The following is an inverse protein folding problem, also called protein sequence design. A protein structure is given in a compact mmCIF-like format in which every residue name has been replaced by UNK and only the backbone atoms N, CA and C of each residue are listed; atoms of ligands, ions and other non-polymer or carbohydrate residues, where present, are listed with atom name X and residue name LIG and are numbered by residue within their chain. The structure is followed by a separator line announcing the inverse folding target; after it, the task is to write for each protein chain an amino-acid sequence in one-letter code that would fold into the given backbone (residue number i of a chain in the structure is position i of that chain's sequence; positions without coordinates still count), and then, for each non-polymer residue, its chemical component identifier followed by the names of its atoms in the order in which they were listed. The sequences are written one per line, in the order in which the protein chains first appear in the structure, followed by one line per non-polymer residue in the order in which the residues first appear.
data_IF_535249608237
#
_entry.id   IF_535249608237
#
_cell.length_a   1.000
_cell.length_b   1.000
_cell.length_c   1.000
_cell.angle_alpha   90.00
_cell.angle_beta   90.00
_cell.angle_gamma   90.00
#
_symmetry.space_group_name_H-M   'P 1'
#
loop_
_entity.id
_entity.type
_entity.pdbx_description
1 polymer ?
#
# COMPACT_ATOMS: atom_id res chain seq x y z
N UNK A 1 -3.98 10.13 -11.34
CA UNK A 1 -3.34 10.22 -10.20
C UNK A 1 -2.51 10.70 -9.95
N UNK A 2 -1.75 11.18 -9.03
CA UNK A 2 -0.34 11.77 -9.29
C UNK A 2 0.67 11.00 -8.36
N UNK A 3 1.96 10.84 -8.37
CA UNK A 3 2.36 9.78 -7.81
C UNK A 3 2.66 11.02 -6.84
N UNK A 4 2.88 10.37 -5.24
CA UNK A 4 2.91 10.94 -3.99
C UNK A 4 4.39 10.58 -2.98
N UNK A 5 4.95 10.84 -2.56
CA UNK A 5 6.46 11.12 -1.63
C UNK A 5 6.08 10.00 -0.98
N UNK A 6 5.20 9.84 -0.03
CA UNK A 6 4.80 9.03 0.97
C UNK A 6 4.65 7.70 0.48
N UNK A 7 3.89 7.45 -0.83
CA UNK A 7 3.45 6.24 -1.87
C UNK A 7 4.55 5.77 -2.58
N UNK A 8 6.13 6.38 -3.01
CA UNK A 8 7.05 6.07 -3.40
C UNK A 8 7.81 5.18 -1.30
N UNK A 9 7.90 6.19 -0.75
CA UNK A 9 8.40 5.75 0.36
C UNK A 9 7.86 4.23 0.96
N UNK A 10 6.41 4.40 0.81
CA UNK A 10 5.51 2.85 1.22
C UNK A 10 5.94 2.19 0.20
N UNK A 11 6.24 2.35 -1.08
CA UNK A 11 6.64 1.12 -1.93
C UNK A 11 7.78 0.90 -1.70
N UNK A 12 9.13 1.76 -1.44
CA UNK A 12 10.25 1.00 -1.23
C UNK A 12 10.47 0.64 0.18
N UNK A 13 9.59 0.46 1.11
CA UNK A 13 9.82 0.24 2.27
C UNK A 13 9.10 -0.92 1.86
N UNK A 14 8.06 -1.43 1.36
CA UNK A 14 7.49 -2.71 1.42
C UNK A 14 8.44 -3.64 0.24
N UNK A 15 8.79 -3.13 -0.44
CA UNK A 15 9.71 -3.99 -1.38
C UNK A 15 11.35 -4.22 -0.67
N UNK A 16 11.41 -3.52 0.58
CA UNK A 16 12.49 -4.09 1.06
C UNK A 16 12.22 -5.03 1.98
N UNK A 17 10.92 -5.18 2.40
CA UNK A 17 10.27 -6.36 3.60
C UNK A 17 9.58 -7.26 2.97
N UNK A 18 9.56 -7.57 1.66
CA UNK A 18 9.31 -8.29 0.77
C UNK A 18 10.37 -9.47 0.26
N UNK A 19 10.16 -10.58 1.25
CA UNK A 19 11.20 -11.82 0.81
C UNK A 19 10.32 -12.42 -0.69
N UNK A 20 10.80 -12.60 -1.65
CA UNK A 20 10.16 -13.03 -2.92
C UNK A 20 11.37 -14.80 -3.04
N UNK A 21 10.76 -15.58 -3.21
CA UNK A 21 10.89 -16.90 -3.91
C UNK A 21 10.14 -17.42 -5.17
N UNK A 22 10.66 -18.38 -5.58
CA UNK A 22 10.00 -18.73 -6.65
C UNK A 22 8.73 -18.76 -6.83
N UNK A 23 7.80 -18.61 -7.47
CA UNK A 23 6.42 -19.01 -7.58
C UNK A 23 5.72 -17.78 -6.12
N UNK A 24 6.07 -16.60 -5.67
CA UNK A 24 5.83 -16.02 -5.13
C UNK A 24 4.45 -14.90 -5.27
N UNK A 25 3.64 -14.91 -4.89
CA UNK A 25 2.30 -14.20 -5.51
C UNK A 25 1.94 -12.75 -4.28
N UNK A 26 1.83 -11.77 -4.91
CA UNK A 26 1.47 -10.41 -4.20
C UNK A 26 -0.10 -9.61 -5.27
N UNK A 27 -0.83 -9.62 -4.06
CA UNK A 27 -1.88 -8.88 -4.61
C UNK A 27 -1.82 -7.29 -3.91
N UNK A 28 -1.96 -6.04 -5.31
CA UNK A 28 -2.10 -4.80 -4.84
C UNK A 28 -2.95 -4.45 -4.87
N UNK A 29 -3.97 -3.85 -3.65
CA UNK A 29 -5.42 -3.54 -3.61
C UNK A 29 -5.25 -1.64 -4.29
N UNK A 30 -6.09 -1.36 -5.14
CA UNK A 30 -6.44 -0.03 -5.17
C UNK A 30 -4.76 0.45 -6.01
N UNK A 31 -4.79 -0.37 -7.31
CA UNK A 31 -3.17 0.31 -7.63
C UNK A 31 -3.00 0.96 -8.21
N UNK A 32 -4.13 2.10 -9.06
CA UNK A 32 -3.97 3.67 -9.16
C UNK A 32 -3.62 3.25 -10.59
N UNK A 33 -2.38 4.17 -10.30
CA UNK A 33 -1.49 4.14 -11.83
C UNK A 33 -0.76 2.44 -12.03
N UNK A 34 -0.45 2.14 -10.73
CA UNK A 34 0.18 0.86 -10.81
C UNK A 34 1.69 1.24 -10.26
N UNK A 35 1.92 2.19 -9.71
CA UNK A 35 3.37 2.61 -8.49
C UNK A 35 3.71 1.21 -8.16
N UNK A 36 2.91 0.99 -6.87
CA UNK A 36 3.20 0.15 -6.31
C UNK A 36 3.90 -1.24 -6.71
N UNK A 37 2.92 -1.70 -7.51
CA UNK A 37 3.29 -3.03 -8.19
C UNK A 37 4.54 -2.63 -9.18
N UNK A 38 4.40 -1.88 -9.85
CA UNK A 38 6.21 -1.39 -10.39
C UNK A 38 7.48 -1.82 -9.81
N UNK A 39 7.20 -0.61 -8.58
CA UNK A 39 8.17 -0.48 -7.44
C UNK A 39 8.38 -2.31 -7.02
N UNK A 40 7.33 -2.82 -6.67
CA UNK A 40 7.88 -4.37 -6.21
C UNK A 40 8.33 -4.87 -7.08
N UNK A 41 8.15 -5.28 -8.44
CA UNK A 41 8.35 -5.94 -9.24
C UNK A 41 10.13 -5.58 -9.54
N UNK A 42 10.26 -4.39 -9.78
CA UNK A 42 12.17 -3.77 -9.83
C UNK A 42 12.30 -4.23 -9.08
N UNK A 43 12.22 -4.37 -7.45
CA UNK A 43 12.88 -4.82 -5.96
C UNK A 43 12.87 -6.59 -6.17
N UNK A 44 11.92 -6.98 -6.69
CA UNK A 44 11.40 -8.74 -6.20
C UNK A 44 11.28 -9.42 -7.56
N UNK A 45 12.69 -9.93 -7.88
CA UNK A 45 12.35 -10.47 -9.84
C UNK A 45 11.50 -11.49 -9.86
N UNK A 46 11.28 -12.49 -8.94
CA UNK A 46 10.85 -13.57 -8.90
C UNK A 46 9.03 -13.65 -8.98
N UNK A 47 8.67 -12.30 -7.95
CA UNK A 47 6.90 -11.91 -7.59
C UNK A 47 6.35 -12.51 -8.98
N UNK A 48 5.12 -12.50 -8.89
CA UNK A 48 4.15 -12.24 -9.37
C UNK A 48 2.92 -11.50 -9.08
N UNK A 49 2.48 -10.23 -9.25
CA UNK A 49 1.46 -9.58 -9.26
C UNK A 49 0.24 -9.50 -9.70
N UNK A 50 -0.65 -9.44 -9.03
CA UNK A 50 -2.19 -9.44 -9.31
C UNK A 50 -2.44 -7.92 -8.87
N UNK A 51 -2.76 -6.94 -9.78
CA UNK A 51 -2.87 -5.05 -9.19
C UNK A 51 -4.58 -4.95 -9.65
N UNK A 52 -5.19 -4.74 -8.55
CA UNK A 52 -6.87 -4.11 -8.42
C UNK A 52 -6.99 -3.11 -8.73
N UNK A 53 -7.83 -2.80 -9.61
CA UNK A 53 -8.12 -1.30 -9.61
C UNK A 53 -9.64 -0.86 -9.89
N UNK A 54 -10.28 -0.30 -9.05
CA UNK A 54 -11.61 -0.36 -9.65
C UNK A 54 -11.93 0.34 -10.71
N UNK A 55 -11.80 1.73 -10.43
CA UNK A 55 -11.73 2.93 -11.47
C UNK A 55 -11.13 2.84 -13.00
N UNK A 56 -12.06 2.38 -13.55
CA UNK A 56 -11.23 1.75 -15.26
C UNK A 56 -10.20 2.68 -15.80
N UNK A 57 -10.87 4.06 -15.70
CA UNK A 57 -9.40 4.91 -15.92
C UNK A 57 -7.92 4.62 -15.31
N UNK A 58 -8.26 4.63 -14.00
CA UNK A 58 -6.85 4.52 -13.41
C UNK A 58 -6.38 3.15 -13.77
N UNK A 59 -7.57 2.06 -14.14
CA UNK A 59 -6.80 0.76 -14.70
C UNK A 59 -6.46 0.66 -15.99
N UNK A 60 -6.96 1.52 -16.69
CA UNK A 60 -6.25 2.00 -18.06
C UNK A 60 -5.12 1.93 -17.84
N UNK A 61 -4.63 3.29 -16.83
CA UNK A 61 -3.44 3.77 -16.77
C UNK A 61 -2.41 2.59 -16.33
N UNK A 62 -2.89 2.03 -15.24
CA UNK A 62 -1.54 0.96 -14.41
C UNK A 62 -1.82 0.29 -15.86
N UNK A 63 -2.09 -0.62 -16.71
CA UNK A 63 -2.24 -1.60 -17.79
C UNK A 63 -1.02 -0.76 -18.69
N UNK A 64 -1.31 0.33 -19.56
CA UNK A 64 -0.49 0.92 -20.08
C UNK A 64 1.25 1.45 -19.31
N UNK A 65 1.07 1.62 -17.78
CA UNK A 65 2.04 1.74 -17.27
C UNK A 65 2.90 0.26 -17.46
N UNK A 66 2.62 -0.44 -17.30
CA UNK A 66 3.20 -1.84 -16.93
C UNK A 66 3.37 -2.16 -17.93
N UNK A 67 2.48 -2.17 -19.48
CA UNK A 67 2.91 -2.89 -20.73
C UNK A 67 4.18 -2.13 -21.24
N UNK A 68 4.45 -0.77 -21.00
CA UNK A 68 5.70 -0.08 -21.64
C UNK A 68 6.85 -0.45 -20.51
N UNK A 69 6.32 -1.14 -19.30
CA UNK A 69 8.13 -1.36 -18.42
C UNK A 69 8.43 -2.81 -18.77
N UNK A 70 9.40 -3.28 -18.43
CA UNK A 70 10.27 -4.07 -18.51
C UNK A 70 9.57 -5.36 -17.97
N UNK A 71 8.94 -4.61 -16.98
CA UNK A 71 7.97 -5.61 -15.70
C UNK A 71 6.40 -6.55 -16.76
N UNK A 72 6.06 -6.00 -17.03
CA UNK A 72 5.12 -6.49 -18.40
C UNK A 72 4.28 -7.99 -17.92
N UNK A 73 5.40 -9.27 -17.98
CA UNK A 73 4.99 -10.40 -17.97
C UNK A 73 4.84 -11.14 -16.79
N UNK A 74 4.69 -9.31 -15.45
CA UNK A 74 4.91 -10.11 -13.99
C UNK A 74 3.26 -9.80 -13.40
N UNK A 75 3.12 -8.31 -14.20
CA UNK A 75 2.10 -7.82 -13.37
C UNK A 75 0.79 -8.37 -14.17
N UNK A 76 -0.37 -8.28 -13.77
CA UNK A 76 -1.41 -8.44 -14.15
C UNK A 76 -2.37 -7.21 -13.84
N UNK A 77 -2.89 -6.60 -14.69
CA UNK A 77 -3.75 -5.73 -14.09
C UNK A 77 -5.33 -5.90 -14.00
N UNK A 78 -5.74 -5.74 -13.06
CA UNK A 78 -7.76 -6.27 -13.02
C UNK A 78 -8.18 -4.86 -12.98
N UNK A 79 -9.32 -4.95 -13.97
CA UNK A 79 -10.06 -4.04 -13.59
C UNK A 79 -11.72 -4.56 -12.72
N UNK A 80 -11.95 -4.65 -11.00
CA UNK A 80 -12.74 -4.71 -10.55
C UNK A 80 -12.65 -4.42 -9.15
N UNK A 81 -13.77 -4.38 -8.04
CA UNK A 81 -13.75 -4.00 -6.95
C UNK A 81 -13.38 -5.36 -6.24
N UNK A 82 -12.67 -4.94 -5.32
CA UNK A 82 -11.92 -6.07 -4.44
C UNK A 82 -12.46 -6.39 -3.44
N UNK A 83 -14.30 -5.63 -2.94
CA UNK A 83 -15.66 -6.25 -2.46
C UNK A 83 -16.01 -7.99 -2.93
N UNK A 84 -16.11 -7.80 -4.47
CA UNK A 84 -16.49 -8.97 -5.51
C UNK A 84 -15.02 -9.77 -5.97
N UNK A 85 -13.93 -9.33 -5.70
CA UNK A 85 -13.03 -10.50 -6.18
C UNK A 85 -12.91 -11.53 -5.33
N UNK A 86 -13.39 -12.93 -6.29
CA UNK A 86 -13.07 -13.76 -6.24
C UNK A 86 -11.62 -14.52 -6.92
N UNK A 87 -10.75 -15.40 -5.50
CA UNK A 87 -9.35 -15.72 -5.93
C UNK A 87 -9.39 -17.04 -5.54
N UNK A 88 -9.06 -18.22 -6.22
CA UNK A 88 -8.62 -19.00 -5.66
C UNK A 88 -7.28 -19.10 -5.32
N UNK A 89 -6.77 -18.59 -5.84
CA UNK A 89 -5.05 -18.65 -5.91
C UNK A 89 -5.03 -17.44 -4.17
N UNK A 90 -4.10 -18.49 -3.06
CA UNK A 90 -3.99 -17.37 -2.18
C UNK A 90 -2.46 -16.73 -2.26
N UNK A 91 -2.31 -15.30 -1.68
CA UNK A 91 -1.06 -15.08 -2.14
C UNK A 91 -0.42 -14.46 -0.35
N UNK A 92 1.25 -14.37 -1.36
CA UNK A 92 2.35 -14.37 0.09
C UNK A 92 2.60 -12.99 0.43
N UNK A 93 2.13 -12.16 -0.38
CA UNK A 93 2.08 -10.55 0.41
C UNK A 93 0.90 -9.64 -0.47
N UNK A 94 0.24 -9.04 0.80
CA UNK A 94 -0.89 -8.48 -0.25
C UNK A 94 -0.31 -6.84 0.79
N UNK A 95 -0.57 -5.69 -0.26
CA UNK A 95 -0.03 -4.07 -0.16
C UNK A 95 -1.31 -3.53 -0.24
N UNK A 96 -1.96 -2.51 -0.06
CA UNK A 96 -2.77 -1.37 0.34
C UNK A 96 -2.31 0.23 0.17
N UNK A 97 -2.39 0.85 -0.65
CA UNK A 97 -2.50 2.28 -0.36
C UNK A 97 -3.83 2.93 -0.17
N UNK A 98 -4.66 2.91 0.51
CA UNK A 98 -6.55 3.15 0.26
C UNK A 98 -6.14 4.69 0.13
N UNK A 99 -7.15 5.36 -0.62
CA UNK A 99 -7.72 6.49 -0.75
C UNK A 99 -8.01 7.11 0.61
N UNK A 100 -7.11 7.77 0.68
CA UNK A 100 -7.47 8.31 2.15
C UNK A 100 -8.76 9.60 2.33
N UNK A 101 -9.83 9.07 2.76
CA UNK A 101 -10.94 9.82 2.88
C UNK A 101 -10.87 10.49 4.16
N UNK A 102 -10.40 11.60 3.78
CA UNK A 102 -10.57 12.39 5.24
C UNK A 102 -12.03 12.48 5.79
N UNK A 103 -12.05 12.66 6.63
CA UNK A 103 -13.67 13.08 7.15
C UNK A 103 -13.59 14.86 6.91
N UNK A 104 -13.06 15.23 5.98
CA UNK A 104 -12.98 16.31 5.52
C UNK A 104 -14.21 17.04 4.50
N UNK A 105 -14.93 17.71 5.18
CA UNK A 105 -15.84 18.17 4.88
C UNK A 105 -17.33 17.70 4.52
N UNK A 106 -17.81 16.84 4.78
CA UNK A 106 -19.22 16.05 3.97
C UNK A 106 -20.11 17.62 3.19
N UNK A 107 -20.14 17.09 2.21
CA UNK A 107 -21.19 18.19 1.25
C UNK A 107 -21.99 18.12 2.02
N UNK A 108 -22.51 19.27 1.77
CA UNK A 108 -23.98 20.01 1.71
C UNK A 108 -24.84 18.87 1.64
N UNK A 109 -24.85 18.45 0.60
CA UNK A 109 -25.41 17.56 -0.52
C UNK A 109 -25.64 16.04 0.08
N UNK A 110 -26.36 15.95 1.49
CA UNK A 110 -26.60 14.44 2.07
C UNK A 110 -26.47 13.33 1.50
N UNK A 111 -27.34 13.57 -0.09
CA UNK A 111 -27.74 11.75 -0.52
C UNK A 111 -26.07 11.61 -1.25
N UNK A 112 -25.40 12.44 -1.80
CA UNK A 112 -24.16 12.34 -2.32
C UNK A 112 -23.14 11.97 -1.43
N UNK A 113 -23.24 12.07 0.02
CA UNK A 113 -23.10 11.41 1.50
C UNK A 113 -22.85 10.21 1.84
N UNK A 114 -24.30 9.71 1.99
CA UNK A 114 -24.92 8.50 1.79
C UNK A 114 -24.59 7.28 0.77
N UNK A 115 -24.56 7.61 -0.68
CA UNK A 115 -23.94 7.26 -1.61
C UNK A 115 -22.19 6.95 -1.53
N UNK A 116 -21.67 7.99 -1.35
CA UNK A 116 -20.29 7.93 -1.05
C UNK A 116 -19.80 7.00 0.25
N UNK A 117 -20.63 6.73 1.27
CA UNK A 117 -20.15 5.92 2.34
C UNK A 117 -20.53 4.21 2.38
N UNK A 118 -21.69 4.36 1.08
CA UNK A 118 -22.00 2.82 1.05
C UNK A 118 -20.74 2.19 0.34
N UNK A 119 -20.18 2.72 -0.73
CA UNK A 119 -19.18 2.87 -1.66
C UNK A 119 -17.54 2.63 -1.19
N UNK A 120 -17.49 3.26 -0.12
CA UNK A 120 -16.41 3.42 0.45
C UNK A 120 -15.87 1.38 1.19
N UNK A 121 -14.96 1.38 0.69
CA UNK A 121 -13.78 -0.01 1.38
C UNK A 121 -13.35 0.84 3.24
N UNK A 122 -13.95 0.52 3.80
CA UNK A 122 -13.73 0.78 5.41
C UNK A 122 -12.98 -0.30 5.63
N UNK A 123 -11.88 -0.21 6.58
CA UNK A 123 -10.75 -0.78 7.25
C UNK A 123 -10.92 -2.22 7.87
N UNK A 124 -11.77 -2.38 8.27
CA UNK A 124 -12.61 -3.80 8.48
C UNK A 124 -12.83 -4.39 7.60
N UNK A 125 -13.39 -4.29 6.86
CA UNK A 125 -13.80 -4.73 5.46
C UNK A 125 -12.86 -5.35 4.97
N UNK A 126 -11.45 -4.39 4.53
CA UNK A 126 -10.32 -4.77 3.64
C UNK A 126 -9.43 -5.52 4.39
N UNK A 127 -8.91 -5.64 5.68
CA UNK A 127 -8.46 -6.54 7.07
C UNK A 127 -8.90 -7.64 6.68
N UNK A 128 -10.70 -7.90 6.46
CA UNK A 128 -11.03 -8.95 6.40
C UNK A 128 -11.21 -9.72 4.59
N UNK A 129 -10.92 -8.92 3.97
CA UNK A 129 -11.12 -9.60 2.17
C UNK A 129 -9.50 -10.07 2.81
N UNK A 130 -8.22 -9.02 2.91
CA UNK A 130 -7.14 -9.56 2.73
C UNK A 130 -6.73 -10.78 3.67
N UNK A 131 -7.33 -11.23 4.62
CA UNK A 131 -7.27 -12.15 5.66
C UNK A 131 -7.57 -13.80 4.88
N UNK A 132 -8.69 -13.15 4.02
CA UNK A 132 -9.46 -14.08 3.29
C UNK A 132 -8.49 -14.69 2.32
N UNK A 133 -7.61 -13.78 1.28
CA UNK A 133 -6.81 -13.74 0.33
C UNK A 133 -5.45 -14.32 0.53
N UNK A 134 -4.63 -14.05 1.89
CA UNK A 134 -3.99 -14.79 2.51
C UNK A 134 -3.49 -15.58 2.34
N UNK A 135 -1.93 -16.25 2.18
CA UNK A 135 -1.66 -17.59 2.60
C UNK A 135 -1.67 -17.64 4.11
N UNK A 136 -1.55 -18.27 5.01
CA UNK A 136 -1.24 -18.30 6.50
C UNK A 136 -0.47 -18.07 7.35
N UNK A 137 0.75 -18.12 6.33
CA UNK A 137 2.19 -16.91 6.54
C UNK A 137 2.22 -15.85 5.82
N UNK A 138 1.39 -15.57 5.19
CA UNK A 138 1.18 -14.21 4.39
C UNK A 138 1.11 -12.71 5.19
N UNK A 139 1.93 -11.79 4.71
CA UNK A 139 2.14 -10.44 5.11
C UNK A 139 0.79 -9.53 4.31
N UNK A 140 0.79 -8.77 4.89
CA UNK A 140 -0.34 -7.43 4.64
C UNK A 140 0.47 -5.91 4.59
N UNK A 141 0.42 -5.34 3.76
CA UNK A 141 1.11 -4.08 4.20
C UNK A 141 0.45 -2.87 3.47
N UNK A 142 0.37 -1.56 4.67
CA UNK A 142 -0.96 -0.74 4.30
C UNK A 142 -0.22 0.79 4.86
N UNK A 143 -0.51 1.36 3.98
CA UNK A 143 -0.26 2.56 4.29
C UNK A 143 -1.38 3.57 4.50
N UNK A 144 -0.91 4.29 6.28
CA UNK A 144 -2.51 5.09 6.30
C UNK A 144 -1.95 6.29 7.13
N UNK A 145 -2.64 7.03 7.39
CA UNK A 145 -3.16 8.57 7.59
C UNK A 145 -2.61 8.40 8.96
N UNK A 146 -1.70 9.08 9.93
CA UNK A 146 -1.60 9.06 11.43
C UNK A 146 -2.59 9.15 12.18
N UNK A 147 -3.33 10.43 11.68
CA UNK A 147 -4.61 9.91 12.77
C UNK A 147 -5.48 9.52 12.70
N UNK A 148 -5.54 8.40 12.03
CA UNK A 148 -6.28 7.50 12.66
C UNK A 148 -5.02 5.85 13.03
N UNK A 149 -4.15 6.24 13.98
CA UNK A 149 -3.69 5.44 14.61
C UNK A 149 -4.47 4.61 15.54
N UNK A 150 -5.20 5.50 16.45
CA UNK A 150 -6.11 4.71 17.82
C UNK A 150 -6.57 3.37 16.91
N UNK A 151 -7.67 3.89 15.82
CA UNK A 151 -8.50 2.97 14.88
C UNK A 151 -7.44 1.37 14.82
N UNK A 152 -6.31 2.01 13.71
CA UNK A 152 -5.53 1.27 13.23
C UNK A 152 -5.32 -0.34 14.31
N UNK A 153 -4.90 0.48 15.81
CA UNK A 153 -4.79 -0.57 17.24
C UNK A 153 -5.42 -1.37 17.32
N UNK A 154 -6.81 -0.69 17.41
CA UNK A 154 -8.15 -1.59 18.25
C UNK A 154 -8.31 -2.35 16.78
N UNK A 155 -8.34 -2.08 15.61
CA UNK A 155 -8.89 -3.26 14.64
C UNK A 155 -7.54 -3.93 14.09
N UNK A 156 -6.42 -3.95 13.85
CA UNK A 156 -5.20 -5.03 13.48
C UNK A 156 -5.03 -5.36 14.57
N UNK A 157 -4.47 -6.76 14.87
CA UNK A 157 -3.96 -7.64 15.97
C UNK A 157 -2.46 -8.14 15.05
N UNK A 158 -1.10 -8.94 15.89
CA UNK A 158 -0.48 -9.33 15.43
C UNK A 158 0.66 -8.06 14.39
N UNK A 159 0.64 -7.10 14.34
CA UNK A 159 1.63 -5.81 14.01
C UNK A 159 2.38 -6.52 14.03
N UNK A 160 3.21 -6.59 13.20
CA UNK A 160 5.08 -7.21 13.20
C UNK A 160 5.64 -5.95 13.29
N UNK A 161 5.37 -4.96 12.04
CA UNK A 161 6.23 -3.97 11.92
C UNK A 161 5.47 -2.65 11.88
N UNK A 162 5.88 -1.78 12.34
CA UNK A 162 5.47 -0.15 12.47
C UNK A 162 6.03 0.98 12.07
N UNK A 163 5.83 1.59 11.36
CA UNK A 163 6.55 3.09 10.90
C UNK A 163 5.68 3.65 10.66
N UNK A 164 6.15 4.89 12.05
CA UNK A 164 5.40 6.34 11.74
C UNK A 164 6.11 7.27 11.03
N UNK A 165 5.90 7.86 9.84
CA UNK A 165 6.25 8.74 9.10
C UNK A 165 6.31 10.36 8.91
N UNK A 166 7.14 11.64 9.32
CA UNK A 166 6.79 12.78 9.42
C UNK A 166 7.69 13.69 8.20
N UNK A 167 6.75 14.46 7.89
CA UNK A 167 7.40 15.42 6.25
C UNK A 167 8.67 15.80 6.54
N UNK A 168 8.87 16.55 8.14
CA UNK A 168 10.32 17.00 8.59
C UNK A 168 10.32 16.20 9.83
N UNK A 169 11.70 16.21 10.45
CA UNK A 169 12.34 15.88 11.80
C UNK A 169 11.86 16.59 12.97
N UNK A 170 11.10 18.14 12.51
CA UNK A 170 10.37 19.00 13.60
C UNK A 170 9.05 18.93 13.41
N UNK A 171 8.05 18.30 12.25
CA UNK A 171 6.67 18.37 12.18
C UNK A 171 6.16 16.70 13.09
N UNK A 172 5.00 16.81 12.86
CA UNK A 172 3.75 15.68 13.62
C UNK A 172 4.18 14.95 12.57
N UNK A 173 3.76 13.21 13.13
CA UNK A 173 3.35 12.49 12.36
C UNK A 173 2.52 12.61 11.72
N UNK A 174 2.21 12.33 9.94
CA UNK A 174 1.55 12.42 8.98
C UNK A 174 0.70 11.32 8.30
N UNK A 175 1.68 10.21 8.11
CA UNK A 175 1.69 8.56 7.77
C UNK A 175 2.43 7.64 8.59
N UNK A 176 1.56 6.28 8.60
CA UNK A 176 2.00 5.35 9.09
C UNK A 176 2.03 4.11 8.43
N UNK A 177 3.13 3.28 8.06
CA UNK A 177 3.36 2.04 6.93
C UNK A 177 3.04 1.01 8.28
N UNK A 178 2.97 -0.34 7.65
CA UNK A 178 2.04 -1.12 8.81
C UNK A 178 2.53 -2.45 8.18
N UNK A 179 3.15 -3.72 8.48
CA UNK A 179 3.30 -4.92 8.52
C UNK A 179 2.44 -5.70 9.69
N UNK A 180 1.42 -6.49 8.83
CA UNK A 180 1.05 -7.31 9.66
C UNK A 180 0.48 -8.62 9.33
N UNK A 181 0.47 -9.72 10.00
CA UNK A 181 0.30 -11.13 9.74
C UNK A 181 -0.67 -12.02 10.79
N UNK A 182 -0.57 -13.19 10.54
CA UNK A 182 -1.46 -14.03 11.72
C UNK A 182 -0.14 -14.85 12.56
N UNK A 183 0.92 -14.58 11.95
CA UNK A 183 2.20 -15.01 12.65
C UNK A 183 1.99 -14.33 14.39
N UNK A 184 2.20 -14.65 15.24
CA UNK A 184 2.40 -14.08 16.50
C UNK A 184 3.97 -13.21 16.20
N UNK A 185 3.82 -12.07 16.69
CA UNK A 185 4.56 -11.50 16.14
C UNK A 185 5.47 -10.22 17.25
N UNK A 186 6.48 -9.54 17.81
CA UNK A 186 6.68 -8.67 18.66
C UNK A 186 6.48 -7.36 17.59
N UNK A 187 5.79 -6.27 17.76
CA UNK A 187 6.06 -5.17 17.39
C UNK A 187 7.25 -4.83 17.89
N UNK A 188 7.50 -4.47 16.27
CA UNK A 188 9.01 -3.54 15.87
C UNK A 188 8.58 -2.09 15.11
N UNK A 189 8.29 -1.42 16.09
CA UNK A 189 8.29 0.29 16.24
C UNK A 189 9.56 1.03 15.95
N UNK A 190 9.54 1.77 14.30
CA UNK A 190 10.40 2.60 13.64
C UNK A 190 9.81 4.32 13.07
N UNK A 191 10.59 5.15 13.44
CA UNK A 191 10.49 6.38 12.57
C UNK A 191 10.94 6.72 11.65
N UNK A 192 10.34 7.29 10.88
CA UNK A 192 11.17 8.24 9.24
C UNK A 192 11.08 9.71 9.17
N UNK A 193 12.07 10.40 9.20
CA UNK A 193 11.74 11.93 8.68
C UNK A 193 11.98 12.10 7.38
N UNK A 194 11.12 12.81 6.52
CA UNK A 194 11.45 12.57 5.18
C UNK A 194 12.81 13.33 4.80
N UNK A 195 12.51 14.76 5.37
CA UNK A 195 13.38 15.78 5.46
C UNK A 195 13.97 15.84 6.75
N UNK A 196 15.00 16.67 6.58
CA UNK A 196 15.54 17.27 8.09
C UNK A 196 16.53 18.51 7.46
N UNK A 197 16.14 19.87 7.65
CA UNK A 197 16.89 21.07 7.45
C UNK A 197 17.07 21.21 6.06
N UNK A 198 16.00 20.89 5.48
CA UNK A 198 15.82 21.33 3.87
C UNK A 198 16.12 19.85 2.76
N UNK A 199 16.53 19.21 3.65
CA UNK A 199 17.57 18.26 2.60
C UNK A 199 16.64 16.84 2.87
N UNK A 200 16.80 15.53 2.34
CA UNK A 200 15.93 14.20 2.40
C UNK A 200 17.07 13.63 3.14
N UNK A 201 16.37 12.94 4.25
CA UNK A 201 17.51 11.97 5.65
C UNK A 201 18.29 10.87 4.71
N UNK A 202 19.38 10.83 5.41
CA UNK A 202 19.88 9.53 4.85
C UNK A 202 18.68 8.26 5.11
N UNK A 203 17.98 7.60 5.69
CA UNK A 203 17.57 6.75 5.75
C UNK A 203 16.15 6.88 4.55
N UNK A 204 15.98 7.93 4.25
CA UNK A 204 14.90 8.09 3.63
C UNK A 204 15.49 7.88 1.91
N UNK A 205 16.70 8.45 1.61
CA UNK A 205 18.03 8.54 0.90
C UNK A 205 17.84 6.58 0.42
N UNK A 206 18.40 6.22 1.28
CA UNK A 206 18.28 4.31 1.65
C UNK A 206 17.64 3.70 1.24
N UNK A 207 16.07 3.94 1.51
CA UNK A 207 15.18 3.49 0.73
C UNK A 207 14.76 3.67 -0.49
N UNK A 208 15.20 4.87 -1.04
CA UNK A 208 14.65 4.90 -2.69
C UNK A 208 15.61 5.00 -3.37
N UNK A 209 17.06 5.15 -2.90
CA UNK A 209 18.05 5.04 -4.18
C UNK A 209 18.38 3.76 -4.95
N UNK A 210 17.26 3.00 -5.15
CA UNK A 210 17.10 2.23 -6.38
C UNK A 210 15.49 2.61 -7.25
N UNK A 211 15.26 3.82 -6.77
CA UNK A 211 14.06 4.42 -7.33
C UNK A 211 14.07 5.60 -8.02
N UNK A 212 14.78 6.31 -7.05
CA UNK A 212 15.65 7.61 -7.43
C UNK A 212 16.49 8.00 -8.38
N UNK A 213 16.22 8.85 -9.46
CA UNK A 213 17.19 8.80 -10.27
C UNK A 213 18.82 10.10 -9.43
N UNK A 214 18.29 10.70 -8.93
CA UNK A 214 18.99 11.93 -8.64
C UNK A 214 18.26 12.34 -6.76
N UNK A 215 19.26 12.57 -5.91
CA UNK A 215 18.61 12.62 -4.24
C UNK A 215 18.99 14.05 -4.33
#
# INVERSE_FOLDING_TARGET
MKVCTDSCLFGAWAASEIQSFENSRLLDIGTGTGLLSLMIAQQNSLIKIDAIEIEKKDALQAANNVSESVFAKKINVINEDIKTFNSDIKYDNIICNPPFFSNSLLSPDVDKNTAKHQSELDLKTLINISKNLLKPTGDFFLLMPYVRYNEIISEIRNISKMVKVRPHSNKDFFRIMIKFSDRNSCLQESEISIKENGEYTEEFKILLKNFYLDF
#
